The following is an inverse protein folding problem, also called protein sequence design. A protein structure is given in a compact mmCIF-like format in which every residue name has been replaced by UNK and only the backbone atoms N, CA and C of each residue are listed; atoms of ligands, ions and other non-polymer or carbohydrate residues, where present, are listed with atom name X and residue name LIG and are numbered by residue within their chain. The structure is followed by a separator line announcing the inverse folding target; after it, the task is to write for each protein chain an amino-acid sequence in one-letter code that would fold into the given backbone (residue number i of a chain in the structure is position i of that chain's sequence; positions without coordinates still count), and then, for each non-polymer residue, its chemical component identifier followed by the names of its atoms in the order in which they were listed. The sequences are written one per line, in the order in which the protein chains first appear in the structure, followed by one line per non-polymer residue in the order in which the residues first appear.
data_IF_254572307521
#
_entry.id   IF_254572307521
#
_cell.length_a   1.000
_cell.length_b   1.000
_cell.length_c   1.000
_cell.angle_alpha   90.00
_cell.angle_beta   90.00
_cell.angle_gamma   90.00
#
_symmetry.space_group_name_H-M   'P 1'
#
loop_
_entity.id
_entity.type
_entity.pdbx_description
1 polymer ?
#
# COMPACT_ATOMS: atom_id res chain seq x y z
N UNK A 1 59.67 14.56 11.62
CA UNK A 1 58.64 14.81 12.56
C UNK A 1 57.35 15.02 11.55
N UNK A 2 57.50 15.45 10.42
CA UNK A 2 56.74 15.27 9.45
C UNK A 2 55.66 13.74 8.75
N UNK A 3 56.49 13.14 8.75
CA UNK A 3 55.74 11.65 8.24
C UNK A 3 54.58 10.93 9.25
N UNK A 4 54.60 11.60 10.82
CA UNK A 4 54.00 10.52 12.00
C UNK A 4 52.52 12.05 11.52
N UNK A 5 52.41 13.06 10.80
CA UNK A 5 51.02 14.02 11.03
C UNK A 5 50.55 13.01 10.00
N UNK A 6 51.19 12.98 8.63
CA UNK A 6 50.35 12.42 7.51
C UNK A 6 50.02 11.06 7.44
N UNK A 7 50.63 10.05 8.54
CA UNK A 7 50.00 8.41 8.63
C UNK A 7 48.64 8.87 9.29
N UNK A 8 48.18 9.86 10.27
CA UNK A 8 46.94 9.75 11.50
C UNK A 8 45.67 10.63 10.21
N UNK A 9 45.90 11.16 9.33
CA UNK A 9 44.89 11.88 8.52
C UNK A 9 44.65 10.62 7.32
N UNK A 10 45.44 10.04 6.98
CA UNK A 10 45.20 8.97 6.09
C UNK A 10 43.98 7.78 6.89
N UNK A 11 44.44 7.30 8.03
CA UNK A 11 43.80 6.36 8.91
C UNK A 11 41.93 7.31 9.46
N UNK A 12 42.20 8.20 9.51
CA UNK A 12 40.77 9.23 9.66
C UNK A 12 40.19 9.61 8.60
N UNK A 13 40.79 9.69 7.51
CA UNK A 13 39.58 9.49 6.09
C UNK A 13 39.65 8.28 5.69
N UNK A 14 39.72 7.15 5.86
CA UNK A 14 39.70 5.75 6.01
C UNK A 14 38.31 5.51 6.86
N UNK A 15 38.76 6.05 7.93
CA UNK A 15 37.51 5.48 8.64
C UNK A 15 35.98 6.32 8.52
N UNK A 16 35.44 7.24 7.92
CA UNK A 16 35.39 8.77 7.45
C UNK A 16 34.27 7.83 6.07
N UNK A 17 35.36 7.52 5.14
CA UNK A 17 34.92 6.04 4.09
C UNK A 17 33.97 5.36 4.55
N UNK A 18 34.56 4.42 5.48
CA UNK A 18 33.41 3.70 5.85
C UNK A 18 31.99 3.78 6.82
N UNK A 19 31.87 5.07 7.42
CA UNK A 19 30.39 5.31 7.98
C UNK A 19 29.90 5.79 6.85
N UNK A 20 30.14 6.27 5.68
CA UNK A 20 29.43 6.80 4.33
C UNK A 20 28.49 5.80 3.78
N UNK A 21 28.65 4.48 3.72
CA UNK A 21 28.51 3.21 2.59
C UNK A 21 27.62 2.51 3.50
N UNK A 22 26.69 2.59 4.63
CA UNK A 22 25.99 2.13 5.24
C UNK A 22 24.28 2.60 5.39
N UNK A 23 24.02 4.04 4.40
CA UNK A 23 22.44 4.08 4.39
C UNK A 23 21.97 3.36 3.22
N UNK A 24 22.07 2.03 2.98
CA UNK A 24 20.98 1.10 2.55
C UNK A 24 19.51 0.93 3.37
N UNK A 25 19.07 1.40 3.66
CA UNK A 25 17.72 1.76 4.65
C UNK A 25 17.13 0.41 4.97
N UNK A 26 17.71 -0.48 5.59
CA UNK A 26 17.99 -1.82 6.13
C UNK A 26 16.31 -1.97 6.04
N UNK A 27 16.04 -3.47 5.45
CA UNK A 27 14.56 -3.76 5.04
C UNK A 27 14.59 -4.32 6.67
N UNK A 28 13.90 -3.97 7.61
CA UNK A 28 13.04 -3.41 8.77
C UNK A 28 11.99 -4.92 8.95
N UNK A 29 12.12 -5.76 7.51
CA UNK A 29 10.95 -6.97 7.94
C UNK A 29 9.75 -6.61 7.55
N UNK A 30 9.09 -5.53 7.58
CA UNK A 30 7.82 -4.94 7.51
C UNK A 30 7.08 -5.57 5.89
N UNK A 31 6.40 -5.96 5.60
CA UNK A 31 5.67 -6.55 4.69
C UNK A 31 4.85 -4.94 3.67
N UNK A 32 4.26 -4.37 5.06
CA UNK A 32 3.76 -3.75 4.06
C UNK A 32 4.46 -2.15 4.42
N UNK A 33 4.70 -1.61 3.55
CA UNK A 33 6.05 -0.05 3.07
C UNK A 33 4.83 1.05 2.76
N UNK A 34 5.72 2.05 2.89
CA UNK A 34 4.34 3.17 2.26
C UNK A 34 4.50 3.24 0.80
N UNK A 35 3.59 3.22 -0.07
CA UNK A 35 2.45 3.89 0.76
C UNK A 35 1.36 2.79 1.22
N UNK A 36 1.16 1.60 1.45
CA UNK A 36 0.10 1.03 2.21
C UNK A 36 0.33 1.31 3.82
N UNK A 37 -0.96 2.07 4.17
CA UNK A 37 -1.08 3.02 5.60
C UNK A 37 -2.62 1.99 5.77
N UNK A 38 -2.06 1.32 7.03
CA UNK A 38 -3.26 0.72 7.62
C UNK A 38 -3.49 1.17 9.20
N UNK A 39 -3.39 3.23 9.44
CA UNK A 39 -3.26 3.76 10.12
C UNK A 39 -2.20 3.23 11.27
N UNK A 40 -1.09 3.04 10.26
CA UNK A 40 0.29 3.28 11.01
C UNK A 40 0.10 1.94 11.67
N UNK A 41 -0.50 0.76 11.24
CA UNK A 41 -0.33 -0.74 12.04
C UNK A 41 1.09 -1.47 10.57
N UNK A 42 1.57 -2.34 11.03
CA UNK A 42 3.03 -3.21 10.50
C UNK A 42 2.36 -4.52 10.49
N UNK A 43 2.52 -4.89 9.01
CA UNK A 43 2.52 -6.47 8.97
C UNK A 43 3.92 -6.92 9.01
N UNK A 44 3.97 -8.37 9.89
CA UNK A 44 5.46 -9.25 9.94
C UNK A 44 4.95 -10.48 9.49
N UNK A 45 5.38 -11.07 8.52
CA UNK A 45 5.10 -12.25 7.80
C UNK A 45 6.92 -13.20 8.11
N UNK A 46 6.72 -14.29 8.60
CA UNK A 46 7.77 -15.35 8.36
C UNK A 46 7.11 -17.08 8.75
N UNK A 47 8.01 -17.95 8.36
CA UNK A 47 7.66 -19.30 7.80
C UNK A 47 6.98 -19.72 9.67
N UNK A 48 7.59 -19.55 10.75
CA UNK A 48 8.19 -20.01 11.97
C UNK A 48 6.68 -19.39 12.70
N UNK A 49 6.32 -18.29 12.38
CA UNK A 49 5.06 -16.96 13.20
C UNK A 49 3.76 -17.27 12.23
N UNK A 50 4.06 -17.31 10.97
CA UNK A 50 2.75 -16.76 9.87
C UNK A 50 2.97 -15.13 9.95
N UNK A 51 1.61 -14.59 9.98
CA UNK A 51 1.90 -13.09 9.58
C UNK A 51 1.04 -12.54 10.87
N UNK A 52 1.82 -11.64 11.69
CA UNK A 52 1.66 -10.87 12.85
C UNK A 52 1.48 -9.14 12.63
N UNK A 53 0.53 -8.51 12.99
CA UNK A 53 -0.16 -7.05 12.83
C UNK A 53 0.58 -6.75 13.94
N UNK A 54 0.84 -5.50 14.41
CA UNK A 54 1.72 -4.83 15.14
C UNK A 54 1.43 -3.51 14.96
N UNK A 55 0.72 -2.67 16.13
CA UNK A 55 0.58 -1.09 16.27
C UNK A 55 1.89 -0.54 16.51
N UNK A 56 1.54 1.03 15.67
CA UNK A 56 2.95 1.76 15.78
C UNK A 56 3.69 1.57 17.08
N UNK A 57 3.20 0.80 17.96
CA UNK A 57 4.28 1.27 19.15
C UNK A 57 4.78 -0.19 19.30
N UNK A 58 3.96 -1.13 18.53
CA UNK A 58 4.46 -2.83 18.68
C UNK A 58 4.11 -3.71 19.13
N UNK A 59 2.49 -3.21 19.86
CA UNK A 59 1.38 -4.19 20.32
C UNK A 59 0.99 -5.44 19.13
N UNK A 60 0.93 -5.97 19.75
CA UNK A 60 0.09 -7.22 18.67
C UNK A 60 -1.36 -6.50 18.82
N UNK A 61 -1.65 -6.94 17.54
CA UNK A 61 -3.19 -6.70 17.15
C UNK A 61 -3.77 -7.78 16.60
N UNK A 62 -2.76 -8.78 15.58
CA UNK A 62 -3.49 -9.77 15.22
C UNK A 62 -2.31 -10.64 14.69
N UNK A 63 -2.42 -11.73 14.85
CA UNK A 63 -2.09 -12.66 14.42
C UNK A 63 -2.58 -13.93 13.41
N UNK A 64 -2.11 -14.50 12.64
CA UNK A 64 -2.34 -15.64 10.93
C UNK A 64 -1.26 -16.25 11.18
N UNK A 65 -1.83 -17.40 11.97
CA UNK A 65 -0.54 -18.76 12.62
C UNK A 65 -0.36 -19.27 10.97
N UNK A 66 1.01 -19.73 10.79
CA UNK A 66 1.27 -20.44 9.63
C UNK A 66 0.52 -21.74 9.02
N UNK A 67 -0.12 -22.14 9.73
CA UNK A 67 -1.10 -23.53 9.25
C UNK A 67 -2.30 -23.15 8.91
N UNK A 68 -2.36 -21.88 9.37
CA UNK A 68 -3.98 -21.11 9.03
C UNK A 68 -3.72 -20.60 7.76
N UNK A 69 -2.48 -19.88 7.38
CA UNK A 69 -2.34 -20.05 6.06
C UNK A 69 -2.11 -20.86 4.85
N UNK A 70 -1.45 -22.03 5.34
CA UNK A 70 -0.77 -23.21 4.73
C UNK A 70 -2.47 -23.99 4.28
N UNK A 71 -3.27 -23.64 5.39
CA UNK A 71 -4.77 -24.49 4.94
C UNK A 71 -5.62 -23.58 4.29
N UNK A 72 -5.50 -21.92 3.97
CA UNK A 72 -6.26 -21.04 3.37
C UNK A 72 -5.64 -21.34 1.65
N UNK A 73 -3.88 -20.95 1.79
CA UNK A 73 -3.97 -21.42 0.06
C UNK A 73 -4.12 -22.62 -0.60
N UNK A 74 -4.10 -23.66 0.59
CA UNK A 74 -4.50 -25.05 -0.29
C UNK A 74 -5.87 -24.82 -0.77
N UNK A 75 -7.05 -24.22 0.29
CA UNK A 75 -8.16 -24.31 -0.09
C UNK A 75 -8.36 -23.51 -1.23
N UNK A 76 -8.28 -22.11 -1.56
CA UNK A 76 -7.73 -21.12 -2.30
C UNK A 76 -7.09 -22.16 -4.00
N UNK A 77 -6.38 -22.48 -4.25
CA UNK A 77 -5.81 -23.45 -4.80
C UNK A 77 -6.66 -24.40 -5.58
N UNK A 78 -7.60 -25.28 -4.34
CA UNK A 78 -8.48 -26.07 -4.80
C UNK A 78 -9.69 -25.70 -5.31
N UNK A 79 -10.46 -24.90 -4.12
CA UNK A 79 -11.30 -23.88 -4.83
C UNK A 79 -11.49 -23.14 -6.26
N UNK A 80 -10.37 -22.43 -6.32
CA UNK A 80 -10.03 -21.17 -6.94
C UNK A 80 -10.87 -20.51 -7.02
N UNK A 81 -11.28 -20.06 -5.79
CA UNK A 81 -11.73 -19.08 -4.78
C UNK A 81 -10.78 -18.69 -3.99
N UNK A 82 -11.08 -16.93 -3.63
CA UNK A 82 -10.64 -16.46 -2.80
C UNK A 82 -10.92 -17.28 -1.22
N UNK A 83 -10.06 -17.38 -0.57
CA UNK A 83 -10.60 -18.63 1.11
C UNK A 83 -9.64 -17.18 2.07
N UNK A 84 -10.83 -17.00 3.09
CA UNK A 84 -10.02 -16.29 4.50
C UNK A 84 -9.19 -16.93 4.91
N UNK A 85 -8.23 -16.12 5.38
CA UNK A 85 -7.25 -17.19 6.06
C UNK A 85 -8.27 -17.18 8.13
N UNK A 86 -8.10 -18.14 8.21
CA UNK A 86 -8.25 -18.02 9.86
C UNK A 86 -7.52 -17.51 10.72
N UNK A 87 -8.53 -16.85 11.20
CA UNK A 87 -8.53 -15.49 12.19
C UNK A 87 -8.61 -14.33 12.48
N UNK A 88 -9.34 -13.88 13.43
CA UNK A 88 -9.80 -12.16 13.33
C UNK A 88 -8.42 -11.30 13.64
N UNK A 89 -8.39 -10.55 12.59
CA UNK A 89 -7.59 -9.32 13.28
C UNK A 89 -8.64 -8.15 13.23
N UNK A 90 -7.48 -7.11 14.38
CA UNK A 90 -8.18 -6.07 14.65
C UNK A 90 -7.25 -5.52 14.41
N UNK A 91 -7.08 -3.90 13.58
CA UNK A 91 -6.62 -3.35 13.63
C UNK A 91 -6.64 -2.13 13.93
N UNK A 92 -5.61 -1.10 14.85
CA UNK A 92 -6.30 -0.24 15.26
C UNK A 92 -7.50 1.05 14.74
N UNK A 93 -7.49 0.92 13.46
CA UNK A 93 -9.01 1.58 13.23
C UNK A 93 -9.86 0.76 12.36
N UNK A 94 -9.68 -0.67 12.62
CA UNK A 94 -11.15 -1.66 12.21
C UNK A 94 -10.94 -3.04 11.99
N UNK A 95 -11.32 -3.76 11.84
CA UNK A 95 -11.34 -5.29 11.22
C UNK A 95 -10.44 -5.41 10.17
N UNK A 96 -9.10 -6.31 10.05
CA UNK A 96 -8.33 -6.76 9.49
C UNK A 96 -8.68 -8.15 9.27
N UNK A 97 -8.71 -8.45 7.54
CA UNK A 97 -8.56 -9.72 7.29
C UNK A 97 -7.43 -10.25 6.32
N UNK A 98 -6.86 -11.45 6.61
CA UNK A 98 -5.59 -12.11 5.59
C UNK A 98 -6.65 -12.62 4.60
N UNK A 99 -6.33 -13.10 3.02
CA UNK A 99 -7.22 -14.03 2.34
C UNK A 99 -6.08 -14.48 1.36
N UNK A 100 -6.43 -15.81 1.30
CA UNK A 100 -6.12 -16.69 0.36
C UNK A 100 -6.39 -16.36 -0.95
N UNK A 101 -5.64 -15.71 -1.72
CA UNK A 101 -5.56 -15.75 -3.58
C UNK A 101 -6.01 -17.08 -4.33
N UNK A 102 -7.00 -17.27 -5.48
CA UNK A 102 -6.34 -19.13 -6.04
C UNK A 102 -5.63 -18.75 -6.96
N UNK A 103 -5.22 -18.03 -7.80
CA UNK A 103 -4.02 -17.33 -8.35
C UNK A 103 -3.10 -17.70 -8.45
N UNK A 104 -2.24 -18.53 -8.69
CA UNK A 104 -0.78 -18.26 -8.44
C UNK A 104 0.09 -17.12 -9.66
N UNK A 105 1.03 -16.55 -9.19
CA UNK A 105 1.99 -15.93 -10.11
C UNK A 105 2.24 -16.49 -11.26
N UNK A 106 3.37 -15.88 -12.46
CA UNK A 106 3.81 -16.37 -13.11
C UNK A 106 4.49 -16.97 -12.84
N UNK A 107 5.38 -16.72 -11.73
CA UNK A 107 6.82 -17.81 -11.08
C UNK A 107 6.15 -18.86 -10.51
N UNK A 108 4.71 -19.19 -10.21
CA UNK A 108 4.27 -20.33 -9.00
C UNK A 108 4.12 -20.14 -7.72
N UNK A 109 4.29 -18.74 -7.42
CA UNK A 109 4.01 -18.14 -6.44
C UNK A 109 2.75 -18.14 -5.62
N UNK A 110 2.29 -18.15 -4.30
CA UNK A 110 0.76 -18.16 -4.00
C UNK A 110 0.81 -16.26 -3.89
N UNK A 111 -0.08 -15.50 -3.30
CA UNK A 111 -0.72 -14.67 -3.07
C UNK A 111 -1.45 -14.28 -2.22
N UNK A 112 -0.89 -14.13 -1.21
CA UNK A 112 -1.99 -12.99 0.28
C UNK A 112 -2.36 -11.70 0.11
N UNK A 113 -3.38 -11.30 0.16
CA UNK A 113 -4.18 -10.01 0.04
C UNK A 113 -4.77 -9.73 1.52
N UNK A 114 -4.32 -8.45 2.29
CA UNK A 114 -4.76 -7.91 3.28
C UNK A 114 -5.48 -6.92 3.28
N UNK A 115 -6.69 -6.89 4.02
CA UNK A 115 -7.89 -5.69 3.94
C UNK A 115 -8.14 -5.47 5.24
N UNK A 116 -7.98 -4.14 5.54
CA UNK A 116 -7.49 -3.26 6.67
C UNK A 116 -8.36 -1.69 6.31
N UNK A 117 -8.29 -1.17 7.56
CA UNK A 117 -9.09 0.68 7.26
C UNK A 117 -7.91 1.12 7.62
N UNK A 118 -7.43 2.72 7.41
CA UNK A 118 -6.58 3.50 7.88
C UNK A 118 -7.32 4.21 8.96
N UNK A 119 -6.60 5.42 9.31
CA UNK A 119 -6.99 6.64 10.32
C UNK A 119 -8.28 7.32 9.73
N UNK A 120 -8.64 7.39 8.39
CA UNK A 120 -9.85 7.84 8.32
C UNK A 120 -10.89 6.85 7.84
N UNK A 121 -10.64 5.59 8.36
CA UNK A 121 -11.83 5.12 8.23
C UNK A 121 -12.13 4.41 6.66
N UNK A 122 -11.27 4.58 5.71
CA UNK A 122 -10.63 4.40 4.25
C UNK A 122 -10.80 2.66 4.12
N UNK A 123 -11.15 1.91 3.87
CA UNK A 123 -10.51 0.86 3.15
C UNK A 123 -9.31 0.30 2.27
N UNK A 124 -8.49 0.02 2.75
CA UNK A 124 -7.37 -0.63 2.12
C UNK A 124 -7.15 -1.80 2.01
N UNK A 125 -6.60 -2.33 0.72
CA UNK A 125 -5.85 -3.45 0.40
C UNK A 125 -4.87 -3.94 -0.18
N UNK A 126 -3.96 -5.00 0.37
CA UNK A 126 -2.06 -4.88 -0.28
C UNK A 126 -2.05 -6.39 -0.10
N UNK A 127 -1.88 -6.50 -1.43
CA UNK A 127 -1.93 -8.14 -1.78
C UNK A 127 0.18 -8.49 -1.87
N UNK A 128 0.71 -9.73 -1.70
CA UNK A 128 1.58 -9.58 -1.52
C UNK A 128 2.21 -11.43 -1.84
N UNK A 129 3.60 -11.64 -2.50
CA UNK A 129 3.47 -13.09 -2.88
C UNK A 129 4.34 -13.45 -2.12
N UNK A 130 3.99 -15.38 -1.73
CA UNK A 130 4.31 -15.84 -0.91
C UNK A 130 5.15 -17.06 -1.97
N UNK A 131 6.42 -17.41 -1.47
CA UNK A 131 7.06 -18.49 -2.26
C UNK A 131 6.32 -19.81 -1.46
N UNK A 132 6.73 -21.13 -2.05
CA UNK A 132 6.62 -22.61 -2.01
C UNK A 132 7.22 -22.48 -0.29
N UNK A 133 8.53 -22.04 -0.13
CA UNK A 133 9.06 -22.26 0.59
C UNK A 133 8.86 -21.22 2.33
N UNK A 134 7.83 -20.38 1.91
CA UNK A 134 7.36 -19.82 2.74
C UNK A 134 8.13 -18.22 2.90
N UNK A 135 8.88 -17.95 2.10
CA UNK A 135 9.58 -16.43 2.13
C UNK A 135 8.46 -15.91 1.77
N UNK A 136 8.16 -14.47 2.06
CA UNK A 136 7.16 -13.75 2.42
C UNK A 136 7.93 -12.45 1.45
N UNK A 137 7.43 -11.87 0.00
CA UNK A 137 7.91 -11.09 -0.21
C UNK A 137 7.22 -9.81 0.18
N UNK A 138 8.31 -8.76 -0.10
CA UNK A 138 7.67 -7.11 0.55
C UNK A 138 6.25 -6.93 -0.83
N UNK A 139 5.19 -6.23 -0.26
CA UNK A 139 3.84 -5.87 -0.91
C UNK A 139 4.93 -5.03 -2.12
N UNK A 140 4.67 -5.71 -3.50
CA UNK A 140 5.09 -4.45 -4.32
C UNK A 140 4.20 -2.75 -4.32
N UNK A 141 4.91 -1.98 -4.33
CA UNK A 141 4.64 -0.69 -4.49
C UNK A 141 2.97 -0.50 -5.25
N UNK A 142 2.23 0.03 -4.86
CA UNK A 142 0.82 0.40 -5.82
C UNK A 142 1.34 1.31 -7.02
N UNK A 143 1.44 0.30 -8.53
CA UNK A 143 1.59 1.45 -9.75
C UNK A 143 1.02 2.34 -9.72
N UNK A 144 1.14 3.34 -9.06
CA UNK A 144 0.17 4.80 -9.27
C UNK A 144 -0.40 4.24 -10.96
N UNK A 145 -1.03 3.72 -11.52
CA UNK A 145 -1.39 4.28 -12.59
C UNK A 145 -0.44 5.41 -13.07
N UNK A 146 0.56 4.67 -14.34
CA UNK A 146 0.89 5.88 -15.22
C UNK A 146 -0.06 6.05 -15.72
N UNK A 147 -1.01 7.56 -15.44
CA UNK A 147 -1.69 7.57 -16.87
C UNK A 147 -0.67 7.96 -17.63
N UNK A 148 -1.47 7.04 -18.81
CA UNK A 148 -0.24 6.45 -19.58
C UNK A 148 -0.53 7.55 -20.46
N UNK A 149 0.52 8.34 -20.42
CA UNK A 149 1.22 8.88 -21.47
C UNK A 149 1.45 8.10 -22.92
N UNK A 150 0.39 7.09 -22.73
CA UNK A 150 0.37 6.74 -24.10
C UNK A 150 -0.66 7.53 -24.89
N UNK A 151 -0.23 8.33 -26.16
CA UNK A 151 -0.75 8.51 -27.22
C UNK A 151 -2.22 8.06 -27.17
N UNK A 152 -3.04 8.02 -26.97
CA UNK A 152 -4.75 8.25 -27.51
C UNK A 152 -5.51 7.42 -26.87
N UNK A 153 -5.22 7.24 -25.80
CA UNK A 153 -6.80 6.32 -24.86
C UNK A 153 -7.40 7.46 -24.22
N UNK A 154 -8.15 8.18 -24.27
CA UNK A 154 -9.22 9.16 -22.88
C UNK A 154 -9.20 8.22 -21.99
N UNK A 155 -8.60 8.37 -21.03
CA UNK A 155 -10.07 8.41 -19.86
C UNK A 155 -11.10 8.75 -20.00
N UNK A 156 -11.92 8.07 -20.26
CA UNK A 156 -13.42 9.12 -20.41
C UNK A 156 -13.99 9.95 -19.17
N UNK A 157 -13.45 10.76 -19.13
CA UNK A 157 -13.69 11.36 -17.67
C UNK A 157 -14.93 11.88 -18.12
N UNK A 158 -16.13 11.52 -18.60
CA UNK A 158 -16.98 11.83 -18.45
C UNK A 158 -17.67 12.24 -17.13
N UNK A 159 -18.82 13.27 -16.93
CA UNK A 159 -18.99 13.85 -15.82
C UNK A 159 -20.28 13.18 -15.16
N UNK A 160 -20.71 11.82 -16.22
CA UNK A 160 -21.47 10.75 -15.96
C UNK A 160 -21.61 10.20 -14.51
N UNK A 161 -19.66 10.01 -14.06
CA UNK A 161 -19.33 9.69 -12.76
C UNK A 161 -19.77 10.54 -11.29
N UNK A 162 -20.09 11.32 -11.75
CA UNK A 162 -20.44 12.65 -10.72
C UNK A 162 -21.79 13.07 -10.47
N UNK A 163 -22.15 13.18 -9.22
CA UNK A 163 -23.76 13.56 -8.93
C UNK A 163 -23.49 14.46 -7.86
N UNK A 164 -24.66 15.56 -7.99
CA UNK A 164 -24.56 16.65 -6.79
C UNK A 164 -25.12 15.95 -5.25
N UNK A 165 -24.18 16.29 -4.29
CA UNK A 165 -23.82 15.80 -3.34
C UNK A 165 -22.40 14.90 -2.79
N UNK A 166 -21.56 15.12 -4.37
CA UNK A 166 -20.41 14.05 -4.14
C UNK A 166 -19.27 15.00 -3.75
N UNK A 167 -18.30 14.15 -2.82
CA UNK A 167 -17.52 14.55 -1.89
C UNK A 167 -16.24 14.68 -3.11
N UNK A 168 -15.44 15.65 -3.54
CA UNK A 168 -14.30 15.98 -4.65
C UNK A 168 -13.15 16.53 -4.45
N UNK A 169 -12.39 16.44 -4.83
CA UNK A 169 -11.09 17.21 -4.54
C UNK A 169 -10.38 17.41 -6.10
N UNK A 170 -9.75 18.26 -5.84
CA UNK A 170 -9.21 18.78 -7.51
C UNK A 170 -8.29 18.34 -7.61
N UNK A 171 -7.31 17.57 -8.57
CA UNK A 171 -6.64 17.03 -9.03
C UNK A 171 -4.81 17.63 -8.61
N UNK A 172 -4.99 18.61 -9.76
CA UNK A 172 -4.14 19.35 -9.73
C UNK A 172 -3.68 20.21 -8.26
N UNK A 173 -4.38 20.42 -6.80
CA UNK A 173 -4.22 20.62 -5.78
C UNK A 173 -5.14 19.74 -4.68
N UNK A 174 -4.66 18.90 -4.01
CA UNK A 174 -5.36 18.32 -2.90
C UNK A 174 -5.75 19.04 -1.70
N UNK A 175 -5.30 20.13 -1.32
CA UNK A 175 -5.46 20.96 -0.40
C UNK A 175 -7.54 21.29 -0.71
N UNK A 176 -7.99 21.38 -2.04
CA UNK A 176 -8.97 22.46 -2.42
C UNK A 176 -10.21 20.98 -2.71
N UNK A 177 -10.72 20.58 -1.37
CA UNK A 177 -11.80 19.61 -2.08
C UNK A 177 -13.61 20.18 -1.37
N UNK A 178 -14.62 19.69 -1.82
CA UNK A 178 -15.87 20.14 -1.23
C UNK A 178 -16.92 19.31 -2.29
N UNK A 179 -18.32 19.47 -1.63
CA UNK A 179 -18.91 18.51 -2.29
C UNK A 179 -19.64 19.41 -3.74
N UNK A 180 -19.63 18.54 -4.50
CA UNK A 180 -20.65 19.18 -6.38
C UNK A 180 -21.83 19.93 -5.63
N UNK A 181 -22.02 21.19 -5.75
CA UNK A 181 -22.84 21.67 -6.13
C UNK A 181 -23.81 21.92 -6.85
N UNK A 182 -23.08 20.96 -8.74
CA UNK A 182 -24.02 21.50 -10.00
C UNK A 182 -22.90 20.54 -10.83
N UNK A 183 -23.74 19.89 -11.68
CA UNK A 183 -22.68 19.50 -12.88
C UNK A 183 -23.39 19.40 -13.88
N UNK A 184 -22.47 20.10 -15.04
CA UNK A 184 -23.18 20.29 -16.65
C UNK A 184 -22.79 19.02 -17.53
N UNK A 185 -23.39 18.24 -17.63
CA UNK A 185 -23.00 17.43 -18.66
C UNK A 185 -22.80 17.53 -20.22
N UNK A 186 -23.39 18.58 -20.97
CA UNK A 186 -23.17 19.07 -21.85
C UNK A 186 -22.00 20.18 -21.87
N UNK A 187 -20.87 20.41 -21.18
CA UNK A 187 -19.77 21.63 -21.06
C UNK A 187 -18.65 20.50 -20.45
N UNK A 188 -19.15 19.34 -20.02
CA UNK A 188 -18.20 18.38 -19.47
C UNK A 188 -17.45 19.39 -17.77
N UNK A 189 -18.20 20.27 -17.37
CA UNK A 189 -18.05 20.74 -16.12
C UNK A 189 -18.56 20.61 -15.09
N UNK A 190 -18.55 20.69 -13.75
CA UNK A 190 -19.12 20.85 -12.28
C UNK A 190 -18.17 21.96 -11.40
N UNK A 191 -19.56 22.31 -10.25
CA UNK A 191 -18.89 23.35 -9.31
C UNK A 191 -18.84 22.63 -8.21
N UNK A 192 -17.93 23.31 -7.21
CA UNK A 192 -17.66 22.46 -5.91
C UNK A 192 -17.41 23.55 -5.29
N UNK A 193 -17.68 23.98 -3.91
CA UNK A 193 -16.98 24.72 -3.04
C UNK A 193 -17.21 26.41 -3.98
N UNK A 194 -17.98 26.81 -4.84
CA UNK A 194 -18.19 27.79 -5.73
C UNK A 194 -17.33 28.15 -6.64
N UNK A 195 -16.36 27.06 -6.90
CA UNK A 195 -15.35 26.94 -7.70
C UNK A 195 -15.73 26.17 -9.20
N UNK A 196 -15.60 26.30 -10.08
CA UNK A 196 -15.78 25.93 -11.54
C UNK A 196 -14.36 24.89 -11.68
N UNK A 197 -14.74 23.49 -12.27
CA UNK A 197 -13.32 22.68 -12.49
C UNK A 197 -14.24 21.72 -14.41
N UNK A 198 -13.32 21.52 -14.66
CA UNK A 198 -13.14 20.24 -15.87
C UNK A 198 -14.11 19.00 -14.48
N UNK A 199 -14.97 18.01 -15.30
CA UNK A 199 -14.98 16.68 -14.83
C UNK A 199 -13.62 15.97 -14.52
N UNK A 200 -12.96 15.97 -15.81
CA UNK A 200 -11.18 15.43 -15.60
C UNK A 200 -10.01 16.32 -15.04
N UNK A 201 -10.51 17.29 -14.22
CA UNK A 201 -10.14 18.06 -13.48
C UNK A 201 -9.92 17.00 -11.53
N UNK A 202 -11.00 16.61 -11.40
CA UNK A 202 -11.52 16.54 -10.13
C UNK A 202 -11.59 14.95 -10.27
N UNK A 203 -11.39 14.46 -8.72
CA UNK A 203 -11.35 13.46 -8.64
C UNK A 203 -12.52 13.29 -7.29
N UNK A 204 -13.14 11.93 -7.14
CA UNK A 204 -13.77 11.66 -5.78
C UNK A 204 -13.22 11.52 -4.41
N UNK A 205 -13.80 12.11 -3.52
CA UNK A 205 -12.85 11.70 -2.44
C UNK A 205 -13.83 10.51 -1.72
N UNK A 206 -12.74 9.90 -1.18
CA UNK A 206 -13.17 8.46 -0.53
C UNK A 206 -13.42 8.77 0.85
N UNK A 207 -15.04 8.66 0.82
CA UNK A 207 -15.59 8.80 1.78
C UNK A 207 -14.72 7.65 3.06
#
# INVERSE_FOLDING_TARGET
MFFKRFARIIIFMSIFTLLIGSSVLADDGRINRAPYHFGGDTLFCNEEHGCTLLNMTGHDLANWPQSAIATALAAADQSQQRTPVAGKGQGTYGPMQLWAMPNKTENGNSTLCVVGFDEWGKQNDMCFQVTEDYHYEQAPLPVVPVTKAVVGEEVDHSCDNFSVGDDVMLIADNTVHGEVESVDYAHGTLVFDGLGAKCSEVEPEAK
#
